data_IF_085294636435
#
_entry.id   IF_085294636435
#
_cell.length_a   1.000
_cell.length_b   1.000
_cell.length_c   1.000
_cell.angle_alpha   90.00
_cell.angle_beta   90.00
_cell.angle_gamma   90.00
#
_symmetry.space_group_name_H-M   'P 1'
#
loop_
_entity.id
_entity.type
_entity.pdbx_description
1 polymer ?
#
# COMPACT_ATOMS: atom_id res chain seq x y z
N UNK A 1 -0.81 22.77 2.09
CA UNK A 1 -0.58 21.26 1.27
C UNK A 1 -2.11 20.69 1.79
N UNK A 2 -2.84 19.68 1.40
CA UNK A 2 -3.72 18.82 1.88
C UNK A 2 -3.63 17.78 2.10
N UNK A 3 -3.91 17.72 3.66
CA UNK A 3 -3.29 16.15 4.26
C UNK A 3 -4.02 14.56 3.60
N UNK A 4 -3.73 13.71 2.67
CA UNK A 4 -4.16 12.68 2.23
C UNK A 4 -4.98 12.48 3.11
N UNK A 5 -6.52 11.98 2.94
CA UNK A 5 -7.26 11.26 4.13
C UNK A 5 -6.62 9.51 4.48
N UNK A 6 -6.76 9.79 5.68
CA UNK A 6 -5.87 8.54 6.62
C UNK A 6 -6.94 7.31 6.14
N UNK A 7 -7.72 7.18 5.76
CA UNK A 7 -9.13 5.81 5.49
C UNK A 7 -8.59 5.58 3.93
N UNK A 8 -8.28 6.52 3.26
CA UNK A 8 -7.76 6.16 1.90
C UNK A 8 -6.14 5.23 1.98
N UNK A 9 -5.46 6.00 2.98
CA UNK A 9 -3.87 5.56 3.04
C UNK A 9 -4.02 4.14 3.62
N UNK A 10 -5.71 3.63 4.55
CA UNK A 10 -5.68 2.31 5.02
C UNK A 10 -6.31 1.39 3.75
N UNK A 11 -6.82 1.61 3.17
CA UNK A 11 -7.56 0.69 2.28
C UNK A 11 -6.18 0.42 1.23
N UNK A 12 -5.60 1.61 0.26
CA UNK A 12 -4.54 1.39 0.08
C UNK A 12 -3.06 -0.09 0.46
N UNK A 13 -3.25 0.33 1.69
CA UNK A 13 -2.39 -0.34 2.33
C UNK A 13 -2.98 -2.02 2.58
N UNK A 14 -4.08 -2.38 2.87
CA UNK A 14 -5.18 -3.69 3.26
C UNK A 14 -5.51 -4.17 1.77
N UNK A 15 -5.59 -3.30 0.73
CA UNK A 15 -5.80 -3.88 -0.99
C UNK A 15 -4.73 -4.73 -1.30
N UNK A 16 -3.18 -4.05 -0.95
CA UNK A 16 -2.27 -4.31 -1.57
C UNK A 16 -1.70 -5.37 -0.72
N UNK A 17 -1.70 -5.87 0.48
CA UNK A 17 -1.48 -7.27 1.46
C UNK A 17 -2.86 -7.82 0.52
N UNK A 18 -4.13 -7.81 0.57
CA UNK A 18 -4.81 -8.72 -0.15
C UNK A 18 -4.70 -9.14 -0.86
N UNK A 19 -3.80 -8.01 -2.02
CA UNK A 19 -3.48 -8.80 -3.20
C UNK A 19 -2.85 -10.06 -3.61
N UNK A 20 -1.71 -10.25 -2.73
CA UNK A 20 -0.68 -11.04 -2.76
C UNK A 20 -1.91 -12.71 -2.80
N UNK A 21 -2.88 -12.63 -1.87
CA UNK A 21 -3.96 -13.76 -1.82
C UNK A 21 -4.81 -13.94 -2.97
N UNK A 22 -4.72 -13.39 -4.08
CA UNK A 22 -5.65 -13.30 -5.04
C UNK A 22 -5.14 -14.95 -5.37
N UNK A 23 -6.06 -15.90 -5.67
CA UNK A 23 -6.17 -17.38 -5.66
C UNK A 23 -5.57 -17.43 -7.19
N UNK A 24 -5.23 -16.93 -7.80
CA UNK A 24 -4.86 -16.79 -9.48
C UNK A 24 -3.93 -16.67 -9.67
N UNK A 25 -2.69 -17.98 -9.92
CA UNK A 25 -1.33 -17.77 -9.67
C UNK A 25 -1.18 -16.46 -11.29
N UNK A 26 -0.02 -15.94 -11.25
CA UNK A 26 0.55 -14.90 -12.22
C UNK A 26 -0.09 -13.28 -11.92
N UNK A 27 -1.30 -14.16 -11.40
CA UNK A 27 -2.74 -12.43 -11.43
C UNK A 27 -1.72 -11.49 -10.25
N UNK A 28 -1.47 -12.13 -8.96
CA UNK A 28 -1.29 -11.83 -7.69
C UNK A 28 0.19 -10.24 -8.18
N UNK A 29 1.25 -10.85 -8.41
CA UNK A 29 1.96 -9.66 -9.18
C UNK A 29 1.64 -8.54 -10.31
N UNK A 30 0.37 -9.00 -10.94
CA UNK A 30 -0.36 -7.40 -11.80
C UNK A 30 -0.72 -6.97 -11.19
N UNK A 31 -1.79 -7.38 -9.98
CA UNK A 31 -2.59 -6.82 -9.18
C UNK A 31 -1.69 -5.96 -7.99
N UNK A 32 -0.84 -6.60 -7.40
CA UNK A 32 -0.07 -5.62 -6.63
C UNK A 32 0.83 -4.59 -7.27
N UNK A 33 0.73 -4.95 -8.32
CA UNK A 33 1.84 -3.63 -8.96
C UNK A 33 0.66 -2.44 -9.39
N UNK A 34 -0.37 -2.50 -10.02
CA UNK A 34 -1.70 -2.21 -10.42
C UNK A 34 -1.63 -0.99 -9.01
N UNK A 35 -2.15 -1.60 -7.72
CA UNK A 35 -2.58 -1.12 -6.66
C UNK A 35 -1.49 -0.30 -6.02
N UNK A 36 -0.16 -0.59 -6.23
CA UNK A 36 1.18 0.35 -6.05
C UNK A 36 1.39 1.80 -6.36
N UNK A 37 0.76 1.50 -8.03
CA UNK A 37 1.01 2.52 -8.84
C UNK A 37 -0.25 3.29 -8.44
N UNK A 38 -1.29 2.57 -8.04
CA UNK A 38 -2.26 3.78 -7.87
C UNK A 38 -2.65 4.58 -6.99
N UNK A 39 -1.52 3.59 -5.56
CA UNK A 39 -1.57 4.46 -4.13
C UNK A 39 -0.67 5.63 -4.53
N UNK A 40 0.76 5.49 -5.43
CA UNK A 40 1.28 6.88 -5.79
C UNK A 40 0.40 7.83 -6.54
N UNK A 41 -0.41 7.13 -7.42
CA UNK A 41 -0.74 8.57 -8.54
C UNK A 41 -1.77 9.18 -7.32
N UNK A 42 -2.39 8.24 -6.49
CA UNK A 42 -3.35 8.70 -5.68
C UNK A 42 -2.61 10.09 -5.21
N UNK A 43 -2.24 9.36 -3.99
CA UNK A 43 -1.32 10.37 -2.84
C UNK A 43 -0.28 11.50 -3.57
N UNK A 44 0.04 11.24 -4.82
CA UNK A 44 0.53 12.53 -5.41
C UNK A 44 -0.47 13.43 -5.89
N UNK A 45 -1.56 13.20 -6.57
CA UNK A 45 -3.02 13.56 -7.00
C UNK A 45 -3.39 14.52 -5.44
N UNK A 46 -3.45 14.16 -4.68
CA UNK A 46 -4.08 14.60 -3.35
C UNK A 46 -3.22 16.01 -3.16
N UNK A 47 -1.71 15.67 -3.33
CA UNK A 47 -1.17 17.31 -3.54
C UNK A 47 -0.98 17.90 -4.81
N UNK A 48 -1.88 17.60 -5.33
CA UNK A 48 -1.63 18.55 -6.79
C UNK A 48 -0.84 18.12 -7.77
N UNK A 49 0.26 16.77 -7.59
CA UNK A 49 1.78 16.42 -8.35
C UNK A 49 0.72 15.39 -9.89
N UNK A 50 1.34 15.64 -10.77
CA UNK A 50 1.23 14.39 -11.77
C UNK A 50 2.71 13.93 -12.17
N UNK A 51 3.02 12.72 -11.58
CA UNK A 51 3.76 11.68 -11.85
C UNK A 51 3.79 11.37 -13.04
N UNK A 52 5.09 11.00 -13.75
CA UNK A 52 5.24 10.34 -15.40
C UNK A 52 5.45 8.99 -14.90
N UNK A 53 5.04 7.90 -15.58
CA UNK A 53 4.80 6.59 -15.45
C UNK A 53 5.97 5.50 -14.96
N UNK A 54 7.36 6.73 -15.22
CA UNK A 54 8.57 6.08 -15.12
C UNK A 54 8.97 6.35 -13.39
N UNK A 55 8.72 7.56 -13.25
CA UNK A 55 8.95 7.56 -11.69
C UNK A 55 7.80 7.10 -10.70
N UNK A 56 6.53 6.77 -11.13
CA UNK A 56 5.44 5.94 -10.18
C UNK A 56 6.25 4.61 -10.25
N UNK A 57 6.71 4.08 -10.99
CA UNK A 57 7.45 2.71 -11.13
C UNK A 57 8.58 2.77 -9.83
N UNK A 58 9.41 3.67 -10.04
CA UNK A 58 9.93 4.15 -8.31
C UNK A 58 9.51 3.98 -7.47
N UNK A 59 8.30 4.66 -7.01
CA UNK A 59 8.20 4.71 -5.87
C UNK A 59 6.80 3.24 -5.46
N UNK A 60 6.29 2.84 -6.98
CA UNK A 60 5.33 1.60 -6.82
C UNK A 60 6.43 0.32 -6.71
N UNK A 61 7.44 0.03 -6.65
CA UNK A 61 8.51 -0.98 -6.78
C UNK A 61 8.34 -1.57 -5.21
N UNK A 62 8.49 -3.17 -4.92
CA UNK A 62 8.71 -3.09 -3.73
C UNK A 62 10.41 -4.12 -3.97
N UNK A 63 10.84 -3.91 -2.14
CA UNK A 63 11.86 -4.73 -1.80
C UNK A 63 11.63 -6.18 -2.02
N UNK A 64 12.63 -6.84 -3.25
CA UNK A 64 12.75 -7.97 -3.88
C UNK A 64 12.33 -9.38 -2.87
N UNK A 65 11.09 -9.75 -3.63
CA UNK A 65 10.68 -10.86 -3.26
C UNK A 65 10.20 -11.50 -4.42
N UNK A 66 11.13 -12.13 -5.65
CA UNK A 66 11.58 -13.38 -5.72
C UNK A 66 11.11 -13.49 -7.13
N UNK A 67 11.28 -12.46 -8.26
CA UNK A 67 11.05 -12.86 -9.39
C UNK A 67 11.71 -14.01 -9.95
N UNK A 68 12.78 -14.91 -9.10
CA UNK A 68 13.22 -16.05 -9.44
C UNK A 68 12.15 -17.23 -9.22
N UNK A 69 11.27 -16.94 -9.08
CA UNK A 69 10.38 -17.98 -8.19
C UNK A 69 9.11 -18.43 -9.89
N UNK A 70 9.43 -17.67 -10.53
CA UNK A 70 8.23 -17.72 -11.75
C UNK A 70 8.34 -18.30 -13.23
N UNK A 71 9.64 -19.03 -13.42
CA UNK A 71 9.67 -19.44 -14.42
C UNK A 71 9.80 -21.48 -14.33
N UNK A 72 9.68 -22.10 -13.41
CA UNK A 72 10.40 -23.83 -12.56
C UNK A 72 8.57 -23.65 -12.53
N UNK A 73 7.51 -23.06 -12.20
CA UNK A 73 6.31 -23.82 -11.61
C UNK A 73 4.84 -23.55 -12.62
N UNK A 74 5.18 -23.03 -13.69
CA UNK A 74 3.86 -23.06 -14.70
C UNK A 74 2.96 -23.98 -15.36
N UNK A 75 4.05 -25.05 -15.40
CA UNK A 75 3.24 -26.40 -16.19
C UNK A 75 2.48 -27.29 -14.67
N UNK A 76 3.03 -27.09 -14.17
CA UNK A 76 2.62 -27.99 -12.81
C UNK A 76 1.06 -27.27 -11.74
N UNK A 77 0.90 -26.09 -12.01
CA UNK A 77 -0.42 -25.03 -10.99
C UNK A 77 -1.24 -25.54 -11.72
N UNK A 78 -1.79 -25.53 -12.91
CA UNK A 78 -2.81 -25.65 -13.76
C UNK A 78 -3.96 -27.01 -13.56
N UNK A 79 -2.89 -28.21 -13.12
CA UNK A 79 -3.87 -29.31 -12.44
C UNK A 79 -4.57 -29.45 -11.07
N UNK A 80 -4.04 -28.22 -10.16
CA UNK A 80 -3.97 -28.47 -8.60
C UNK A 80 -5.10 -27.40 -8.20
N UNK A 81 -5.52 -26.53 -9.37
CA UNK A 81 -6.08 -25.08 -9.40
C UNK A 81 -7.36 -25.68 -8.48
N UNK A 82 -8.43 -25.94 -8.36
CA UNK A 82 -9.96 -26.19 -7.38
C UNK A 82 -8.89 -26.40 -6.61
N UNK A 83 -8.39 -27.25 -5.77
CA UNK A 83 -7.96 -27.72 -4.33
C UNK A 83 -6.83 -26.92 -3.52
N UNK A 84 -5.62 -26.15 -4.44
CA UNK A 84 -5.22 -24.71 -4.35
C UNK A 84 -6.10 -23.58 -4.07
N UNK A 85 -7.27 -23.36 -4.21
CA UNK A 85 -8.28 -22.22 -4.12
C UNK A 85 -9.12 -22.38 -2.76
N UNK A 86 -9.26 -23.75 -2.52
CA UNK A 86 -10.21 -24.29 -1.23
C UNK A 86 -8.94 -23.85 0.17
N UNK A 87 -7.88 -24.10 -0.25
CA UNK A 87 -6.81 -24.20 0.60
C UNK A 87 -6.07 -23.06 0.87
N UNK A 88 -5.74 -22.35 0.35
CA UNK A 88 -5.61 -20.63 0.28
C UNK A 88 -7.05 -19.70 0.99
N UNK A 89 -8.48 -19.94 0.26
CA UNK A 89 -9.23 -19.19 1.19
C UNK A 89 -8.91 -19.45 2.67
N UNK A 90 -8.66 -20.79 2.91
CA UNK A 90 -8.52 -21.38 4.54
C UNK A 90 -7.09 -20.74 4.73
N UNK A 91 -6.31 -20.61 4.31
CA UNK A 91 -5.12 -19.89 5.08
C UNK A 91 -4.68 -18.58 4.62
N UNK A 92 -6.10 -17.93 3.90
CA UNK A 92 -6.21 -16.44 4.98
C UNK A 92 -6.13 -15.90 6.45
N UNK A 93 -6.63 -17.25 6.97
CA UNK A 93 -7.05 -17.00 8.46
C UNK A 93 -5.93 -17.75 8.55
N UNK A 94 -4.71 -18.30 8.33
CA UNK A 94 -3.38 -18.76 8.89
C UNK A 94 -2.75 -18.28 9.40
N UNK A 95 -2.16 -17.38 8.21
CA UNK A 95 -1.40 -16.71 7.45
C UNK A 95 -1.31 -15.07 7.84
N UNK A 96 -2.12 -14.61 9.33
CA UNK A 96 -2.47 -13.54 9.38
C UNK A 96 -1.30 -12.82 9.89
N UNK A 97 -0.35 -12.99 10.14
CA UNK A 97 0.82 -13.01 11.12
C UNK A 97 1.58 -11.88 9.74
N UNK A 98 2.32 -12.69 8.58
CA UNK A 98 2.74 -12.20 7.44
C UNK A 98 2.21 -11.04 6.67
N UNK A 99 0.61 -11.36 6.78
CA UNK A 99 -0.16 -10.38 5.88
C UNK A 99 -0.08 -9.47 7.20
N UNK A 100 -0.31 -8.68 8.64
CA UNK A 100 -0.18 -7.79 8.95
C UNK A 100 0.89 -6.85 8.78
N UNK A 101 2.16 -7.43 8.81
CA UNK A 101 3.44 -6.79 8.55
C UNK A 101 3.15 -6.37 7.40
N UNK A 102 3.07 -7.06 6.00
CA UNK A 102 2.62 -6.52 4.65
C UNK A 102 2.18 -5.20 4.53
N UNK A 103 0.75 -5.11 5.41
CA UNK A 103 -0.06 -4.49 5.63
C UNK A 103 0.68 -2.88 6.37
N UNK A 104 1.29 -3.05 7.84
CA UNK A 104 2.41 -2.36 7.53
C UNK A 104 3.30 -1.66 7.32
N UNK A 105 3.66 -2.20 6.95
CA UNK A 105 4.73 -1.43 5.40
C UNK A 105 4.48 -0.66 4.59
N UNK A 106 3.14 -1.61 3.79
CA UNK A 106 2.58 -0.44 2.75
C UNK A 106 1.70 0.48 3.33
N UNK A 107 1.36 0.31 4.39
CA UNK A 107 0.78 1.95 4.91
C UNK A 107 1.71 2.95 5.83
N UNK A 108 3.05 2.38 5.89
CA UNK A 108 4.16 3.29 5.96
C UNK A 108 4.71 3.82 5.18
N UNK A 109 4.83 3.41 3.89
CA UNK A 109 5.27 3.73 2.60
C UNK A 109 4.06 5.07 1.94
N UNK A 110 2.82 4.54 2.15
CA UNK A 110 1.71 5.38 2.04
C UNK A 110 2.41 6.85 2.63
N UNK A 111 2.62 6.95 4.22
CA UNK A 111 2.04 8.26 4.63
C UNK A 111 4.07 8.51 4.36
N UNK A 112 4.92 7.96 4.42
CA UNK A 112 6.20 8.55 3.95
C UNK A 112 5.88 9.70 2.60
N UNK A 113 5.13 8.71 1.39
CA UNK A 113 4.93 9.40 0.15
C UNK A 113 4.34 10.50 0.62
N UNK A 114 2.88 10.83 1.47
CA UNK A 114 2.38 11.77 2.05
C UNK A 114 3.60 12.82 2.31
N UNK A 115 4.13 12.48 2.96
CA UNK A 115 5.14 13.84 3.73
C UNK A 115 6.04 13.85 2.68
N UNK A 116 6.42 13.02 1.83
CA UNK A 116 7.51 13.85 0.81
C UNK A 116 6.77 14.63 -0.42
N UNK A 117 5.75 14.58 -0.37
CA UNK A 117 4.79 15.51 -2.20
C UNK A 117 4.33 16.36 -0.67
N UNK A 118 3.88 16.56 0.27
CA UNK A 118 3.48 17.69 1.10
C UNK A 118 4.10 18.13 1.72
N UNK A 119 5.29 17.69 1.72
CA UNK A 119 6.39 19.17 2.11
C UNK A 119 7.32 19.05 0.80
N UNK A 120 6.82 18.92 -0.40
CA UNK A 120 7.80 19.52 -1.65
C UNK A 120 8.99 18.95 -2.03
N UNK A 121 9.73 17.92 -0.88
CA UNK A 121 10.50 17.35 -1.14
C UNK A 121 11.00 17.07 -2.43
N UNK A 122 9.88 16.25 -3.51
CA UNK A 122 10.10 15.43 -4.62
C UNK A 122 9.84 16.75 -5.34
N UNK A 123 9.58 17.94 -5.47
CA UNK A 123 9.72 19.16 -6.01
C UNK A 123 11.25 19.88 -6.46
N UNK A 124 11.96 19.75 -5.54
CA UNK A 124 13.24 20.06 -4.89
C UNK A 124 14.10 18.99 -5.56
N UNK A 125 13.98 17.90 -5.09
CA UNK A 125 14.75 16.56 -5.20
C UNK A 125 14.77 15.69 -6.52
N UNK A 126 13.56 15.62 -7.42
CA UNK A 126 12.97 14.69 -7.97
C UNK A 126 13.06 13.01 -7.53
N UNK A 127 12.44 12.16 -8.22
CA UNK A 127 12.00 10.70 -7.50
C UNK A 127 13.57 10.15 -7.46
N UNK A 128 14.18 10.40 -8.36
CA UNK A 128 15.40 9.26 -8.25
C UNK A 128 16.06 9.82 -7.23
N UNK A 129 16.32 11.09 -6.70
CA UNK A 129 17.02 11.01 -5.09
C UNK A 129 15.92 10.74 -4.19
N UNK A 130 14.99 11.01 -4.20
CA UNK A 130 13.81 10.76 -3.22
C UNK A 130 13.45 9.16 -2.96
N UNK A 131 13.15 8.77 -4.29
CA UNK A 131 13.11 7.33 -3.91
C UNK A 131 13.63 6.43 -2.88
N UNK A 132 14.95 6.71 -2.92
CA UNK A 132 15.70 5.92 -2.24
C UNK A 132 15.91 6.13 -0.56
N UNK A 133 15.68 7.64 -0.80
CA UNK A 133 15.61 7.81 0.81
C UNK A 133 14.49 7.71 1.48
N UNK A 134 12.82 6.61 0.62
CA UNK A 134 11.90 6.70 1.33
C UNK A 134 11.89 5.28 1.67
N UNK A 135 12.56 4.68 0.65
CA UNK A 135 13.28 3.10 1.08
C UNK A 135 13.75 3.37 2.59
N UNK A 136 14.54 4.19 2.27
CA UNK A 136 16.25 4.28 4.12
C UNK A 136 14.90 4.32 4.94
N UNK A 137 14.09 5.36 4.82
CA UNK A 137 13.08 5.74 6.38
C UNK A 137 12.50 4.58 6.32
N UNK A 138 12.16 4.55 5.41
CA UNK A 138 10.74 2.70 5.89
C UNK A 138 11.46 1.51 6.71
N UNK A 139 12.90 1.64 6.37
CA UNK A 139 13.92 0.34 6.85
C UNK A 139 14.14 1.10 8.14
N UNK A 140 13.80 1.96 8.47
CA UNK A 140 14.10 2.48 9.93
C UNK A 140 13.20 2.78 11.51
N UNK A 141 11.83 2.62 10.59
CA UNK A 141 10.38 2.21 11.45
C UNK A 141 10.26 0.91 12.02
N UNK A 142 9.73 1.35 13.26
CA UNK A 142 9.12 -0.05 13.86
C UNK A 142 7.69 -0.12 13.03
N UNK A 143 7.00 -1.02 12.44
CA UNK A 143 6.00 -1.06 11.99
C UNK A 143 4.80 -2.09 12.63
N UNK A 144 5.71 -3.06 13.71
CA UNK A 144 4.94 -3.67 14.97
C UNK A 144 3.61 -2.84 15.90
N UNK A 145 3.73 -1.69 15.95
CA UNK A 145 2.60 -0.46 16.34
C UNK A 145 1.02 -0.87 15.59
N UNK A 146 1.79 -0.87 14.38
CA UNK A 146 0.49 -0.93 13.11
C UNK A 146 -0.29 -2.43 13.20
N UNK A 147 0.08 -3.42 13.55
CA UNK A 147 -0.41 -4.56 13.84
C UNK A 147 -2.11 -4.26 14.45
N UNK A 148 -2.32 -3.53 14.94
CA UNK A 148 -3.71 -3.01 15.62
C UNK A 148 -4.53 -2.80 14.69
N UNK A 149 -4.21 -2.02 13.86
CA UNK A 149 -4.82 -2.08 12.66
C UNK A 149 -5.52 -2.95 11.95
N UNK A 150 -4.06 -3.96 11.56
CA UNK A 150 -4.40 -5.02 10.75
C UNK A 150 -5.66 -5.38 11.56
N UNK A 151 -5.86 -6.07 12.92
CA UNK A 151 -6.21 -6.82 13.50
C UNK A 151 -7.85 -6.43 13.71
N UNK A 152 -8.02 -4.91 13.41
CA UNK A 152 -9.36 -4.17 13.20
C UNK A 152 -9.46 -4.55 11.73
N UNK A 153 -8.95 -4.29 10.70
CA UNK A 153 -9.04 -4.31 9.28
C UNK A 153 -9.32 -6.30 9.07
N UNK A 154 -8.86 -6.87 10.06
CA UNK A 154 -9.34 -8.09 9.78
C UNK A 154 -10.61 -8.73 10.38
N UNK A 155 -11.04 -8.00 11.70
CA UNK A 155 -12.78 -8.39 12.24
C UNK A 155 -13.26 -7.74 11.25
N UNK A 156 -12.95 -6.64 10.73
CA UNK A 156 -14.10 -6.45 9.55
C UNK A 156 -14.06 -6.96 8.31
N UNK A 157 -13.14 -7.77 8.07
CA UNK A 157 -13.11 -8.81 6.70
C UNK A 157 -13.79 -9.78 6.81
N UNK A 158 -13.81 -10.47 7.99
CA UNK A 158 -14.48 -11.36 8.74
C UNK A 158 -15.76 -11.37 8.58
N UNK A 159 -16.22 -10.10 8.89
CA UNK A 159 -17.52 -9.60 8.78
C UNK A 159 -18.44 -9.19 7.33
N UNK A 160 -17.42 -8.82 6.58
CA UNK A 160 -17.98 -8.42 4.82
C UNK A 160 -17.23 -8.90 4.39
N UNK A 161 -16.63 -10.58 3.85
CA UNK A 161 -15.97 -11.21 3.72
C UNK A 161 -16.16 -11.48 2.21
N UNK A 162 -16.89 -12.01 2.03
CA UNK A 162 -17.83 -12.58 0.89
C UNK A 162 -17.62 -11.46 0.04
N UNK A 163 -18.26 -9.86 0.25
CA UNK A 163 -18.71 -8.87 -0.51
C UNK A 163 -17.76 -8.30 -0.66
N UNK A 164 -16.63 -8.13 -0.34
CA UNK A 164 -14.77 -7.82 -0.56
C UNK A 164 -14.45 -8.52 -1.44
N UNK A 165 -14.47 -9.67 -1.14
CA UNK A 165 -13.23 -10.58 -2.26
C UNK A 165 -14.46 -10.90 -3.26
N UNK A 166 -15.86 -10.67 -3.41
CA UNK A 166 -16.07 -10.54 -4.66
C UNK A 166 -16.28 -9.30 -5.47
N UNK A 167 -16.17 -8.22 -4.99
CA UNK A 167 -15.89 -6.74 -5.45
C UNK A 167 -13.96 -6.87 -5.89
N UNK A 168 -13.34 -7.26 -4.84
CA UNK A 168 -11.94 -6.99 -5.45
C UNK A 168 -11.96 -8.25 -6.91
N UNK A 169 -12.50 -9.47 -6.54
CA UNK A 169 -12.69 -10.01 -8.29
C UNK A 169 -13.73 -9.42 -9.59
N UNK A 170 -14.31 -8.51 -8.78
CA UNK A 170 -15.56 -7.94 -10.17
C UNK A 170 -14.72 -6.63 -10.81
N UNK A 171 -13.62 -5.99 -9.68
CA UNK A 171 -13.28 -5.00 -10.09
C UNK A 171 -12.13 -5.19 -11.05
N UNK A 172 -11.94 -7.00 -11.09
CA UNK A 172 -10.83 -7.13 -12.22
C UNK A 172 -11.20 -7.93 -13.92
N UNK A 173 -12.98 -8.41 -13.21
CA UNK A 173 -13.55 -8.84 -14.46
C UNK A 173 -14.38 -7.85 -15.28
N UNK A 174 -14.55 -6.48 -14.86
CA UNK A 174 -14.52 -5.11 -15.54
C UNK A 174 -13.69 -3.81 -15.03
N UNK A 175 -13.01 -3.07 -16.18
CA UNK A 175 -12.45 -1.93 -15.81
C UNK A 175 -12.76 -1.55 -15.14
N UNK A 176 -13.62 -1.33 -13.88
CA UNK A 176 -14.04 -0.43 -12.66
C UNK A 176 -13.69 -0.28 -11.56
N UNK A 177 -12.65 -0.14 -11.66
CA UNK A 177 -11.08 -0.39 -10.61
C UNK A 177 -11.65 0.60 -9.14
N UNK A 178 -12.64 1.85 -9.64
CA UNK A 178 -13.49 2.38 -8.36
C UNK A 178 -14.27 1.46 -7.59
N UNK A 179 -14.82 0.42 -7.81
CA UNK A 179 -15.58 -0.52 -7.34
C UNK A 179 -14.84 -0.90 -6.33
N UNK A 180 -13.68 -1.47 -6.51
CA UNK A 180 -12.78 -2.43 -5.56
C UNK A 180 -12.72 -1.18 -3.82
N UNK A 181 -12.19 0.22 -4.77
CA UNK A 181 -11.84 1.05 -3.38
C UNK A 181 -13.04 1.56 -2.58
N UNK A 182 -14.29 1.37 -3.27
CA UNK A 182 -15.65 2.10 -2.11
C UNK A 182 -15.59 0.73 -1.50
N UNK A 183 -15.31 -0.97 -2.07
CA UNK A 183 -15.85 -1.91 -1.09
C UNK A 183 -14.86 -2.04 -0.04
N UNK A 184 -13.55 -1.62 -0.35
CA UNK A 184 -12.33 -2.07 0.74
C UNK A 184 -12.30 -0.53 1.30
N UNK A 185 -13.46 0.34 1.63
CA UNK A 185 -13.11 1.60 1.83
C UNK A 185 -13.44 1.17 3.68
N UNK A 186 -14.65 0.49 3.57
CA UNK A 186 -14.65 0.31 5.46
C UNK A 186 -13.25 -0.67 6.15
N UNK A 187 -12.53 -1.61 5.76
CA UNK A 187 -11.20 -1.84 5.81
C UNK A 187 -10.21 -1.07 5.98
N UNK A 188 -9.96 0.09 5.26
CA UNK A 188 -9.19 0.96 5.32
C UNK A 188 -9.37 1.36 6.78
N UNK A 189 -11.05 2.37 6.98
CA UNK A 189 -11.46 2.52 8.21
C UNK A 189 -11.14 1.96 8.59
N UNK A 190 -11.24 0.99 9.24
CA UNK A 190 -11.29 0.11 10.73
C UNK A 190 -9.30 0.17 10.58
N UNK A 191 -9.00 -0.36 9.72
CA UNK A 191 -7.24 -0.06 10.08
C UNK A 191 -6.90 1.13 10.32
N UNK A 192 -7.41 2.25 9.58
CA UNK A 192 -6.98 3.76 10.28
C UNK A 192 -7.71 4.15 11.75
N UNK A 193 -8.30 3.52 11.99
CA UNK A 193 -9.09 3.41 13.15
C UNK A 193 -8.35 3.06 14.55
N UNK A 194 -7.89 1.71 13.95
CA UNK A 194 -6.97 0.72 14.86
C UNK A 194 -5.75 1.13 15.12
N UNK A 195 -4.91 2.32 14.57
CA UNK A 195 -3.65 2.95 14.28
C UNK A 195 -3.76 4.39 14.86
N UNK A 196 -4.77 4.63 15.20
CA UNK A 196 -5.35 5.79 15.65
C UNK A 196 -4.00 6.76 16.83
N UNK A 197 -3.38 6.11 17.57
CA UNK A 197 -3.02 6.43 18.43
C UNK A 197 -1.25 6.39 18.09
N UNK A 198 -0.74 5.48 16.82
CA UNK A 198 0.54 5.20 16.64
C UNK A 198 0.95 6.13 15.45
N UNK A 199 -0.35 6.69 14.92
CA UNK A 199 0.12 7.00 13.06
C UNK A 199 0.60 8.54 13.39
N UNK A 200 0.83 8.91 14.37
CA UNK A 200 1.41 10.40 14.53
C UNK A 200 2.60 10.12 14.82
N UNK A 201 3.14 9.27 15.33
CA UNK A 201 4.33 8.83 15.96
C UNK A 201 5.07 8.93 14.87
N UNK A 202 4.30 7.15 13.71
CA UNK A 202 4.32 6.90 12.70
C UNK A 202 5.34 7.81 11.66
N UNK A 203 4.08 9.17 11.51
CA UNK A 203 4.79 9.76 10.62
C UNK A 203 5.72 10.51 10.93
N UNK A 204 5.93 11.22 12.31
CA UNK A 204 6.77 11.61 12.59
C UNK A 204 8.48 11.31 12.78
N UNK A 205 8.12 10.15 12.94
CA UNK A 205 9.68 9.51 12.75
C UNK A 205 9.99 8.97 11.02
N UNK A 206 9.10 9.33 10.36
CA UNK A 206 8.94 8.89 8.84
C UNK A 206 9.84 10.13 8.36
N UNK A 207 9.41 11.38 8.66
CA UNK A 207 9.64 13.35 8.29
C UNK A 207 10.82 13.02 8.85
N UNK A 208 11.61 12.93 10.09
CA UNK A 208 12.53 13.06 10.78
C UNK A 208 13.68 12.42 10.06
N UNK A 209 13.33 10.76 9.51
CA UNK A 209 14.22 10.28 9.05
C UNK A 209 14.52 10.74 7.55
N UNK A 210 13.57 11.61 6.62
CA UNK A 210 13.90 12.13 5.20
C UNK A 210 14.32 13.36 5.71
N UNK A 211 13.94 13.77 6.52
CA UNK A 211 14.41 15.49 6.89
C UNK A 211 15.97 15.07 7.01
N UNK A 212 16.59 14.25 8.04
CA UNK A 212 18.14 13.75 7.69
C UNK A 212 18.59 13.31 7.06
N UNK A 213 18.15 12.87 5.87
CA UNK A 213 18.48 12.88 4.36
C UNK A 213 18.66 13.75 3.51
N UNK A 214 17.62 14.57 3.28
CA UNK A 214 17.54 15.26 2.15
C UNK A 214 17.17 16.58 2.89
N UNK A 215 17.51 17.52 4.10
CA UNK A 215 17.52 18.96 4.80
C UNK A 215 16.47 18.82 4.94
N UNK A 216 16.29 19.96 5.61
CA UNK A 216 14.64 20.90 5.75
C UNK A 216 13.77 20.80 4.86
N UNK A 217 12.82 20.74 4.80
CA UNK A 217 11.30 20.77 4.29
C UNK A 217 11.64 22.40 3.43
N UNK A 218 11.70 22.72 1.85
CA UNK A 218 11.56 23.65 1.30
C UNK A 218 10.38 25.02 1.43
N UNK A 219 10.83 26.29 1.88
CA UNK A 219 10.00 27.01 2.52
C UNK A 219 9.00 27.03 1.76
N UNK A 220 7.15 26.92 2.11
CA UNK A 220 6.21 26.94 1.25
C UNK A 220 6.23 28.37 0.18
N UNK A 221 5.87 27.87 -0.84
CA UNK A 221 5.90 28.34 -1.13
C UNK A 221 5.13 30.10 -1.22
N UNK A 222 5.49 31.21 -1.04
CA UNK A 222 4.97 32.32 -0.76
C UNK A 222 3.47 32.55 -1.70
N UNK A 223 2.61 32.37 -0.70
CA UNK A 223 0.88 32.83 -1.41
C UNK A 223 1.12 33.87 -2.13
N UNK A 224 0.87 33.57 -3.45
CA UNK A 224 0.87 34.73 -4.61
C UNK A 224 -0.54 35.08 -4.15
N UNK A 225 -1.08 35.80 -3.44
CA UNK A 225 -2.38 36.50 -3.61
C UNK A 225 -2.64 37.31 -4.95
#
# INVERSE_FOLDING_TARGET
>A
MEKTPEPLLGTFAVLQALSGFVPVPLLDGVISRQIARRMVETVAGTHGIRLPQEEIKLFASEPDEGFFAFVKGAAKAVLLFPLKLLFKAVFLVLDAKETTELVGRWYARSVALDVVFGEGHYLVHGAAKVAPVVEAALAQVDTRPLARGSDAAWKALRAKGPDVLGAILGAFRKERDDEASVHARPLGEAYAEGIAADREGLRNALRAAIEASLGAPPPAPAATG
#
